data_IF_062539424450
#
_entry.id   IF_062539424450
#
_cell.length_a   1.000
_cell.length_b   1.000
_cell.length_c   1.000
_cell.angle_alpha   90.00
_cell.angle_beta   90.00
_cell.angle_gamma   90.00
#
_symmetry.space_group_name_H-M   'P 1'
#
loop_
_entity.id
_entity.type
_entity.pdbx_description
1 polymer ?
#
# COMPACT_ATOMS: atom_id res chain seq x y z
N UNK A 1 36.50 6.14 39.40
CA UNK A 1 35.33 5.66 39.16
C UNK A 1 34.64 6.26 37.87
N UNK A 2 34.93 5.93 36.62
CA UNK A 2 34.72 6.67 35.39
C UNK A 2 33.50 6.43 34.89
N UNK A 3 32.70 7.39 35.29
CA UNK A 3 31.22 7.35 35.03
C UNK A 3 31.11 7.36 33.68
N UNK A 4 31.80 8.22 32.46
CA UNK A 4 32.09 8.17 31.46
C UNK A 4 30.89 6.82 29.95
N UNK A 5 31.46 5.70 30.77
CA UNK A 5 31.56 4.59 29.96
C UNK A 5 29.72 4.10 30.21
N UNK A 6 29.12 4.02 31.39
CA UNK A 6 27.95 3.93 31.43
C UNK A 6 26.80 4.85 30.47
N UNK A 7 27.40 6.44 30.80
CA UNK A 7 26.44 7.19 29.66
C UNK A 7 26.44 6.85 28.53
N UNK A 8 27.58 6.67 27.98
CA UNK A 8 27.37 5.84 26.46
C UNK A 8 26.66 4.45 25.80
N UNK A 9 26.90 3.79 26.65
CA UNK A 9 25.95 2.88 26.59
C UNK A 9 24.34 3.07 26.80
N UNK A 10 23.82 3.62 27.63
CA UNK A 10 22.81 4.43 27.63
C UNK A 10 22.33 5.23 26.36
N UNK A 11 23.20 5.66 25.51
CA UNK A 11 22.77 6.85 24.09
C UNK A 11 22.27 5.41 23.57
N UNK A 12 23.49 4.30 23.30
CA UNK A 12 23.34 3.73 22.37
C UNK A 12 21.82 2.65 22.52
N UNK A 13 21.21 2.97 23.46
CA UNK A 13 19.72 1.83 23.46
C UNK A 13 18.72 2.94 22.65
N UNK A 14 19.35 4.46 22.98
CA UNK A 14 18.13 5.31 22.66
C UNK A 14 17.48 5.48 21.22
N UNK A 15 18.79 4.92 20.45
CA UNK A 15 18.26 4.95 18.42
C UNK A 15 17.67 3.71 18.22
N UNK A 16 16.96 3.19 19.01
CA UNK A 16 15.90 2.04 18.26
C UNK A 16 14.66 2.54 18.40
N UNK A 17 14.83 4.01 17.31
CA UNK A 17 13.32 4.82 16.71
C UNK A 17 12.71 4.12 15.47
N UNK A 18 11.79 2.75 15.76
CA UNK A 18 11.17 2.54 14.40
C UNK A 18 10.71 3.75 13.45
N UNK A 19 11.29 4.38 12.65
CA UNK A 19 11.12 5.21 11.70
C UNK A 19 9.38 5.19 11.38
N UNK A 20 8.77 4.94 11.77
CA UNK A 20 7.34 5.01 10.84
C UNK A 20 7.18 5.62 9.65
N UNK A 21 6.54 5.63 8.65
CA UNK A 21 6.88 5.99 7.25
C UNK A 21 5.41 7.11 7.14
N UNK A 22 5.44 8.32 6.65
CA UNK A 22 4.16 8.99 6.46
C UNK A 22 3.65 9.35 5.44
N UNK A 23 2.54 9.59 4.93
CA UNK A 23 1.79 9.54 3.85
C UNK A 23 1.26 11.56 3.71
N UNK A 24 1.22 11.78 2.65
CA UNK A 24 1.16 13.08 2.49
C UNK A 24 -0.48 13.46 1.60
N UNK A 25 -1.40 13.45 1.43
CA UNK A 25 -2.33 13.69 0.14
C UNK A 25 -2.75 14.59 0.43
N UNK A 26 -2.57 15.13 -1.30
CA UNK A 26 -3.31 15.91 -1.33
C UNK A 26 -2.44 18.03 -0.73
N UNK A 27 -1.50 17.88 0.00
CA UNK A 27 -0.66 18.58 0.54
C UNK A 27 -1.37 18.72 2.19
N UNK A 28 -1.87 17.70 2.80
CA UNK A 28 -2.46 17.55 4.14
C UNK A 28 -1.35 17.67 4.89
N UNK A 29 -1.69 17.77 6.30
CA UNK A 29 -0.75 16.98 7.30
C UNK A 29 -0.25 15.53 7.12
N UNK A 30 0.79 15.10 7.46
CA UNK A 30 1.62 14.01 7.38
C UNK A 30 0.63 13.11 8.25
N UNK A 31 0.18 11.93 7.46
CA UNK A 31 -0.44 10.65 8.50
C UNK A 31 0.70 9.55 8.61
N UNK A 32 0.72 8.82 10.08
CA UNK A 32 1.47 8.07 10.10
C UNK A 32 1.15 6.58 8.84
N UNK A 33 1.92 5.72 8.64
CA UNK A 33 1.37 4.77 7.38
C UNK A 33 2.59 3.60 7.50
N UNK A 34 1.90 3.04 7.13
CA UNK A 34 2.95 0.82 6.90
C UNK A 34 4.06 1.83 5.93
N UNK A 35 4.90 0.95 5.87
CA UNK A 35 5.41 0.93 4.50
C UNK A 35 5.08 0.45 3.09
N UNK A 36 5.56 0.82 2.01
CA UNK A 36 5.02 0.61 0.66
C UNK A 36 5.52 -0.64 0.22
N UNK A 37 4.10 -1.51 0.57
CA UNK A 37 4.13 -2.56 -0.18
C UNK A 37 4.03 -2.92 -1.88
N UNK A 38 4.95 -3.27 -2.40
CA UNK A 38 4.55 -3.98 -4.23
C UNK A 38 3.85 -5.08 -4.13
N UNK A 39 2.75 -4.87 -4.33
CA UNK A 39 1.69 -6.04 -4.92
C UNK A 39 2.07 -5.99 -6.31
N UNK A 40 1.78 -7.72 -6.23
CA UNK A 40 2.22 -8.27 -8.00
C UNK A 40 1.13 -7.92 -8.87
N UNK A 41 0.92 -7.33 -9.93
CA UNK A 41 -0.68 -7.35 -10.83
C UNK A 41 -0.04 -7.90 -12.49
N UNK A 42 0.06 -9.53 -12.29
CA UNK A 42 0.14 -10.13 -13.74
C UNK A 42 -0.64 -9.63 -14.71
N UNK A 43 -1.99 -8.79 -14.73
CA UNK A 43 -2.23 -7.94 -15.97
C UNK A 43 -1.88 -7.08 -16.44
N UNK A 44 -1.67 -6.27 -15.42
CA UNK A 44 -1.03 -4.90 -15.64
C UNK A 44 0.58 -5.11 -16.59
N UNK A 45 0.25 -5.00 -18.20
CA UNK A 45 1.81 -5.31 -18.49
C UNK A 45 2.47 -4.05 -18.67
N UNK A 46 2.40 -3.09 -18.20
CA UNK A 46 3.32 -1.87 -17.95
C UNK A 46 4.32 -1.89 -16.97
N UNK A 47 4.17 -2.29 -16.00
CA UNK A 47 4.80 -3.13 -14.86
C UNK A 47 4.68 -4.21 -14.21
N UNK A 48 3.89 -4.46 -14.44
CA UNK A 48 2.97 -5.84 -13.42
C UNK A 48 3.24 -5.34 -11.71
N UNK A 49 3.20 -4.42 -11.57
CA UNK A 49 3.07 -4.28 -10.22
C UNK A 49 2.05 -3.27 -9.76
N UNK A 50 1.82 -2.97 -8.37
CA UNK A 50 0.87 -2.04 -7.49
C UNK A 50 1.71 -1.56 -5.68
N UNK A 51 1.67 -0.32 -6.18
CA UNK A 51 2.14 0.03 -4.92
C UNK A 51 1.45 0.15 -3.93
N UNK A 52 1.15 0.07 -2.72
CA UNK A 52 -0.28 -0.16 -1.66
C UNK A 52 0.76 0.73 -0.16
N UNK A 53 0.03 1.27 0.22
CA UNK A 53 0.82 1.85 1.83
C UNK A 53 -0.97 2.48 2.34
N UNK A 54 -0.90 1.74 3.42
CA UNK A 54 -1.99 2.45 4.39
C UNK A 54 -1.56 3.34 5.37
N UNK A 55 -2.03 4.23 5.75
CA UNK A 55 -2.25 5.16 6.68
C UNK A 55 -3.10 5.87 7.53
N UNK A 56 -3.27 5.90 9.12
CA UNK A 56 -4.25 6.02 9.89
C UNK A 56 -4.50 7.57 9.70
N UNK A 57 -5.96 7.42 10.24
CA UNK A 57 -6.21 8.93 10.74
C UNK A 57 -7.39 9.09 11.67
N UNK A 58 -7.63 10.31 12.31
CA UNK A 58 -8.19 10.20 13.68
C UNK A 58 -10.04 9.86 13.22
N UNK A 59 -10.22 9.36 12.06
CA UNK A 59 -11.38 8.92 11.98
C UNK A 59 -11.53 7.39 11.11
N UNK A 60 -10.37 6.94 10.92
CA UNK A 60 -10.27 5.92 9.79
C UNK A 60 -8.80 5.58 9.83
N UNK A 61 -8.97 5.21 8.16
CA UNK A 61 -7.69 5.15 7.31
C UNK A 61 -7.66 5.43 6.17
N UNK A 62 -6.83 5.99 5.53
CA UNK A 62 -6.44 5.96 4.11
C UNK A 62 -5.81 4.71 3.19
N UNK A 63 -6.43 3.96 2.58
CA UNK A 63 -5.12 3.55 1.78
C UNK A 63 -4.51 4.32 0.02
N UNK A 64 -3.61 4.00 0.00
CA UNK A 64 -2.73 4.67 -1.54
C UNK A 64 -2.54 3.30 -1.93
N UNK A 65 -2.76 3.70 -3.48
CA UNK A 65 -2.77 2.65 -4.74
C UNK A 65 -1.91 3.66 -5.17
N UNK A 66 -0.94 2.81 -6.27
CA UNK A 66 0.21 4.15 -6.81
C UNK A 66 0.59 2.69 -7.98
N UNK A 67 0.43 3.00 -9.65
CA UNK A 67 0.89 2.56 -10.29
C UNK A 67 1.53 3.59 -11.45
N UNK A 68 2.60 2.83 -11.91
CA UNK A 68 3.28 3.13 -13.09
C UNK A 68 2.36 3.44 -14.52
N UNK A 69 2.04 4.28 -14.94
CA UNK A 69 1.51 5.08 -15.83
C UNK A 69 2.32 5.59 -17.35
N UNK A 70 1.87 5.15 -18.34
CA UNK A 70 2.91 5.28 -19.88
C UNK A 70 2.08 7.43 -20.20
N UNK A 71 1.42 7.52 -19.63
CA UNK A 71 0.99 8.89 -19.51
C UNK A 71 -0.30 9.43 -18.32
N UNK A 72 -0.47 10.57 -18.66
CA UNK A 72 -1.06 11.43 -17.52
C UNK A 72 -3.06 11.08 -17.71
N UNK A 73 -3.13 10.38 -18.34
CA UNK A 73 -4.64 9.85 -18.91
C UNK A 73 -4.81 8.83 -18.35
N UNK A 74 -4.11 7.99 -17.95
CA UNK A 74 -4.03 6.72 -17.32
C UNK A 74 -4.58 6.75 -15.60
N UNK A 75 -5.30 6.59 -15.20
CA UNK A 75 -5.75 6.55 -13.63
C UNK A 75 -6.52 5.48 -13.28
N UNK A 76 -6.51 5.51 -11.87
CA UNK A 76 -7.18 4.61 -11.15
C UNK A 76 -8.19 5.26 -10.71
N UNK A 77 -8.99 4.76 -11.24
CA UNK A 77 -10.94 4.85 -11.02
C UNK A 77 -11.76 4.10 -10.47
N UNK A 78 -13.07 4.76 -10.06
CA UNK A 78 -14.11 3.65 -9.27
C UNK A 78 -13.89 2.87 -8.57
N UNK A 79 -14.61 2.15 -7.87
CA UNK A 79 -14.53 1.13 -6.81
C UNK A 79 -13.59 0.72 -6.62
N UNK A 80 -12.81 0.45 -5.46
CA UNK A 80 -12.09 -0.68 -5.42
C UNK A 80 -12.17 -1.73 -4.08
N UNK A 81 -12.12 -2.71 -3.97
CA UNK A 81 -12.47 -3.82 -3.21
C UNK A 81 -10.67 -4.45 -2.76
N UNK A 82 -10.79 -4.50 -1.50
CA UNK A 82 -9.86 -4.99 -0.51
C UNK A 82 -9.91 -6.39 -0.19
N UNK A 83 -9.38 -7.57 -1.02
CA UNK A 83 -9.95 -9.12 -0.64
C UNK A 83 -9.10 -9.10 0.59
N UNK A 84 -9.06 -9.29 1.62
CA UNK A 84 -8.65 -9.88 2.96
C UNK A 84 -8.35 -11.89 3.15
N UNK A 85 -7.04 -12.41 3.70
CA UNK A 85 -6.62 -13.57 3.69
C UNK A 85 -8.05 -14.40 3.96
N UNK A 86 -9.11 -14.14 5.30
CA UNK A 86 -9.99 -14.48 6.05
C UNK A 86 -11.40 -14.43 4.62
N UNK A 87 -10.98 -14.03 3.94
CA UNK A 87 -12.22 -13.94 2.74
C UNK A 87 -13.37 -12.59 2.39
N UNK A 88 -13.25 -12.15 3.84
CA UNK A 88 -13.89 -10.75 3.70
C UNK A 88 -13.49 -9.92 3.01
N UNK A 89 -14.53 -8.83 2.32
CA UNK A 89 -14.13 -7.98 1.72
C UNK A 89 -14.58 -6.18 1.70
N UNK A 90 -13.46 -5.73 1.77
CA UNK A 90 -13.79 -3.82 1.99
C UNK A 90 -14.16 -3.42 0.74
N UNK A 91 -15.22 -2.98 0.60
CA UNK A 91 -15.87 -2.10 -0.90
C UNK A 91 -15.14 -0.09 -0.59
N UNK A 92 -14.35 -0.19 -1.09
CA UNK A 92 -13.79 1.35 -0.88
C UNK A 92 -14.13 2.20 -2.22
N UNK A 93 -15.09 3.44 -1.99
CA UNK A 93 -15.27 4.22 -2.98
C UNK A 93 -14.51 5.26 -3.44
N UNK A 94 -14.66 5.39 -4.95
CA UNK A 94 -13.75 6.84 -5.58
C UNK A 94 -14.54 7.81 -4.81
N UNK A 95 -13.55 8.59 -4.35
CA UNK A 95 -13.74 10.14 -3.98
C UNK A 95 -13.03 10.56 -4.73
N UNK A 96 -12.43 10.51 -6.01
CA UNK A 96 -12.29 10.93 -6.95
C UNK A 96 -10.38 11.81 -5.99
N UNK A 97 -9.90 11.35 -5.16
CA UNK A 97 -8.68 11.86 -4.63
C UNK A 97 -7.61 11.19 -5.40
N UNK A 98 -6.84 11.74 -6.10
CA UNK A 98 -5.68 11.54 -6.65
C UNK A 98 -4.51 12.50 -7.09
N UNK A 99 -3.40 11.79 -7.23
CA UNK A 99 -2.44 13.04 -7.89
C UNK A 99 -1.26 12.03 -9.32
N UNK A 100 -1.21 12.78 -9.46
CA UNK A 100 -0.81 12.37 -11.12
C UNK A 100 1.11 12.73 -11.30
N UNK A 101 2.01 12.32 -10.91
CA UNK A 101 3.78 12.68 -11.04
C UNK A 101 4.25 11.78 -11.95
N UNK A 102 5.49 12.52 -12.28
CA UNK A 102 6.44 11.55 -12.90
C UNK A 102 6.20 10.03 -13.44
N UNK A 103 5.16 9.82 -14.27
CA UNK A 103 4.60 8.72 -15.08
C UNK A 103 3.91 8.01 -13.79
N UNK A 104 3.62 8.64 -12.70
CA UNK A 104 2.54 7.77 -11.68
C UNK A 104 1.35 8.31 -11.67
N UNK A 105 0.37 7.30 -11.22
CA UNK A 105 -0.87 7.80 -10.93
C UNK A 105 -0.87 7.16 -9.77
N UNK A 106 -1.59 8.15 -8.79
CA UNK A 106 -2.11 7.76 -7.73
C UNK A 106 -3.21 8.26 -7.35
N UNK A 107 -3.99 6.99 -6.39
CA UNK A 107 -5.31 7.23 -6.22
C UNK A 107 -5.21 6.81 -4.59
N UNK A 108 -6.29 7.45 -3.98
CA UNK A 108 -6.59 7.26 -2.30
C UNK A 108 -7.75 6.91 -1.74
N UNK A 109 -8.11 5.91 -1.40
CA UNK A 109 -9.24 5.49 -0.77
C UNK A 109 -9.37 5.11 1.00
N UNK A 110 -10.77 5.54 1.30
CA UNK A 110 -11.03 5.54 2.79
C UNK A 110 -11.26 4.42 3.57
N UNK A 111 -10.59 4.24 4.62
CA UNK A 111 -11.53 3.08 5.24
C UNK A 111 -12.11 4.11 6.77
N UNK A 112 -13.08 3.20 7.47
CA UNK A 112 -14.03 3.70 8.48
C UNK A 112 -13.01 3.10 9.34
N UNK A 113 -13.25 3.43 10.75
CA UNK A 113 -12.62 2.62 11.90
C UNK A 113 -12.55 1.36 11.93
N UNK A 114 -14.20 0.30 11.48
CA UNK A 114 -14.11 -0.85 11.80
C UNK A 114 -13.51 -1.37 10.91
N UNK A 115 -13.24 -1.05 9.19
CA UNK A 115 -13.02 -1.62 8.27
C UNK A 115 -11.13 -1.47 8.86
N UNK A 116 -10.79 -0.35 9.32
CA UNK A 116 -9.18 -0.27 9.86
C UNK A 116 -9.30 -1.41 10.67
N UNK A 117 -9.80 -1.61 11.73
CA UNK A 117 -9.47 -2.97 12.50
C UNK A 117 -9.80 -4.33 12.19
N UNK A 118 -10.27 -4.71 10.89
CA UNK A 118 -10.39 -5.68 10.10
C UNK A 118 -9.28 -5.72 9.40
N UNK A 119 -8.48 -4.85 9.17
CA UNK A 119 -7.12 -4.50 8.39
C UNK A 119 -5.98 -5.34 9.85
N UNK A 120 -6.28 -4.62 10.73
CA UNK A 120 -5.65 -4.71 11.76
C UNK A 120 -5.10 -6.23 11.98
N UNK A 121 -6.42 -7.13 11.97
CA UNK A 121 -6.66 -8.52 12.32
C UNK A 121 -6.04 -9.23 11.47
N UNK A 122 -6.44 -8.97 9.96
CA UNK A 122 -6.27 -10.19 8.84
C UNK A 122 -5.55 -9.21 7.66
N UNK A 123 -4.47 -9.95 7.01
CA UNK A 123 -3.87 -9.55 5.94
C UNK A 123 -4.38 -9.08 4.26
N UNK A 124 -4.03 -8.42 3.95
CA UNK A 124 -4.57 -8.15 2.48
C UNK A 124 -4.53 -9.02 1.63
N UNK A 125 -5.06 -9.97 1.36
CA UNK A 125 -4.67 -10.80 -0.05
C UNK A 125 -4.45 -10.68 -1.15
N UNK A 126 -5.67 -9.91 -1.90
CA UNK A 126 -5.41 -8.56 -3.04
C UNK A 126 -6.34 -7.83 -2.61
N UNK A 127 -5.96 -6.77 -4.34
CA UNK A 127 -6.94 -5.72 -4.51
C UNK A 127 -7.07 -5.46 -5.58
N UNK A 128 -8.68 -5.35 -5.98
CA UNK A 128 -9.03 -5.45 -7.16
C UNK A 128 -9.72 -3.71 -7.47
N UNK A 129 -9.11 -3.32 -8.51
CA UNK A 129 -9.30 -2.12 -9.37
C UNK A 129 -9.53 -1.93 -10.40
N UNK A 130 -9.78 -0.86 -11.22
CA UNK A 130 -10.35 -0.38 -11.86
C UNK A 130 -9.20 0.48 -12.86
N UNK A 131 -8.67 0.71 -14.61
CA UNK A 131 -7.76 1.49 -14.83
C UNK A 131 -8.52 2.31 -15.66
N UNK A 132 -8.62 3.81 -15.84
CA UNK A 132 -9.81 4.21 -17.27
C UNK A 132 -8.69 4.80 -17.55
N UNK A 133 -8.54 5.78 -19.04
CA UNK A 133 -7.78 6.30 -19.41
C UNK A 133 -8.56 6.04 -21.08
N UNK A 134 -7.64 7.39 -22.12
CA UNK A 134 -7.60 6.96 -23.62
C UNK A 134 -6.87 5.49 -24.05
N UNK A 135 -7.51 4.88 -24.48
CA UNK A 135 -6.85 3.70 -25.09
C UNK A 135 -5.70 4.37 -26.80
N UNK A 136 -4.89 4.58 -26.80
CA UNK A 136 -4.11 4.97 -27.91
C UNK A 136 -2.85 3.71 -28.03
N UNK A 137 -2.66 2.91 -29.19
CA UNK A 137 -2.01 1.84 -29.78
C UNK A 137 -0.94 1.39 -29.24
N UNK A 138 -0.16 2.44 -28.01
CA UNK A 138 0.90 2.49 -27.25
C UNK A 138 0.33 3.20 -25.96
N UNK A 139 -0.68 3.01 -25.64
CA UNK A 139 -1.25 3.40 -24.34
C UNK A 139 -1.72 2.77 -23.03
N UNK A 140 -2.35 3.16 -21.64
CA UNK A 140 -2.07 2.03 -20.95
C UNK A 140 -3.15 0.90 -20.78
N UNK A 141 -2.77 -0.10 -20.59
CA UNK A 141 -4.08 -0.86 -20.40
C UNK A 141 -5.14 -0.52 -20.06
N UNK A 142 -6.81 -0.28 -20.28
CA UNK A 142 -7.79 -0.14 -19.36
C UNK A 142 -8.38 -1.16 -19.43
N UNK A 143 -9.04 -0.66 -17.78
CA UNK A 143 -9.85 -2.62 -17.33
C UNK A 143 -10.11 -2.13 -15.94
N UNK A 144 -10.01 -3.76 -15.37
CA UNK A 144 -10.31 -4.50 -14.55
C UNK A 144 -8.99 -5.07 -14.38
N UNK A 145 -8.18 -4.58 -12.85
CA UNK A 145 -6.95 -5.40 -12.38
C UNK A 145 -6.76 -5.95 -11.41
N UNK A 146 -6.40 -6.94 -10.68
CA UNK A 146 -6.29 -7.42 -9.29
C UNK A 146 -4.32 -7.60 -8.96
N UNK A 147 -4.54 -7.22 -7.74
CA UNK A 147 -2.74 -6.72 -7.51
C UNK A 147 -2.97 -7.92 -6.16
N UNK A 148 -2.16 -9.04 -6.26
CA UNK A 148 -2.34 -9.59 -5.34
C UNK A 148 -0.72 -9.48 -4.74
N UNK A 149 -1.03 -9.82 -3.08
CA UNK A 149 -0.17 -9.56 -2.37
C UNK A 149 0.42 -10.78 -2.21
N UNK A 150 2.06 -10.61 -2.96
CA UNK A 150 2.66 -11.69 -3.51
C UNK A 150 4.17 -11.02 -3.40
N UNK A 151 5.22 -11.54 -2.97
CA UNK A 151 6.62 -11.03 -3.01
C UNK A 151 7.53 -11.26 -4.13
N UNK A 152 6.98 -12.44 -4.52
CA UNK A 152 8.05 -13.03 -6.06
C UNK A 152 7.29 -14.33 -6.90
N UNK A 153 7.33 -13.93 -7.57
CA UNK A 153 6.63 -15.29 -8.89
C UNK A 153 7.52 -16.32 -9.07
N UNK A 154 8.65 -16.34 -8.45
CA UNK A 154 9.33 -17.74 -8.27
C UNK A 154 9.89 -17.97 -6.86
N UNK A 155 10.24 -19.52 -6.88
CA UNK A 155 10.30 -20.17 -5.46
C UNK A 155 10.83 -21.40 -5.88
N UNK A 156 11.85 -22.55 -4.90
CA UNK A 156 12.04 -23.46 -5.26
C UNK A 156 11.40 -24.59 -4.61
N UNK A 157 11.61 -25.66 -4.42
CA UNK A 157 10.81 -26.55 -4.06
C UNK A 157 11.59 -26.77 -2.52
N UNK A 158 12.34 -26.31 -2.13
CA UNK A 158 12.47 -25.59 -0.81
C UNK A 158 12.55 -24.99 -0.35
N UNK A 159 12.01 -23.37 -0.52
CA UNK A 159 12.36 -22.62 0.03
C UNK A 159 10.53 -22.07 0.65
N UNK A 160 10.71 -22.23 1.93
CA UNK A 160 9.66 -22.46 2.89
C UNK A 160 9.06 -20.26 3.31
N UNK A 161 10.07 -20.06 3.27
CA UNK A 161 9.85 -18.48 3.42
C UNK A 161 8.80 -17.78 2.98
N UNK A 162 7.70 -17.20 3.72
CA UNK A 162 6.59 -16.09 3.55
C UNK A 162 6.74 -15.29 2.42
N UNK A 163 6.13 -15.69 1.89
CA UNK A 163 5.80 -15.15 -0.11
C UNK A 163 4.67 -13.61 0.03
N UNK A 164 4.47 -13.36 0.97
CA UNK A 164 3.29 -12.34 1.46
C UNK A 164 3.92 -11.16 2.05
N UNK A 165 3.30 -10.14 2.47
CA UNK A 165 3.61 -8.91 3.42
C UNK A 165 2.43 -9.38 4.14
N UNK A 166 3.05 -9.40 5.69
CA UNK A 166 2.41 -9.07 6.98
C UNK A 166 1.66 -7.76 7.39
N UNK A 167 0.63 -7.10 5.94
CA UNK A 167 -0.10 -5.89 6.12
C UNK A 167 -0.46 -5.78 7.53
N UNK A 168 -1.33 -6.95 8.23
CA UNK A 168 -2.57 -6.90 9.32
C UNK A 168 -1.09 -6.74 10.64
N UNK A 169 0.08 -7.01 10.50
CA UNK A 169 1.09 -6.95 11.60
C UNK A 169 1.67 -5.30 11.50
N UNK A 170 1.69 -4.97 10.55
CA UNK A 170 2.37 -3.25 10.24
C UNK A 170 1.35 -2.68 10.49
N UNK A 171 -0.18 -2.66 9.74
CA UNK A 171 -1.02 -2.19 10.17
C UNK A 171 -1.50 -1.60 11.89
N UNK A 172 -1.53 -2.91 12.38
CA UNK A 172 -1.39 -3.19 13.71
C UNK A 172 -0.53 -2.02 14.87
N UNK A 173 0.76 -1.95 14.04
CA UNK A 173 1.24 -0.60 14.84
C UNK A 173 1.44 0.96 14.59
N UNK A 174 -0.06 0.89 13.80
CA UNK A 174 -0.22 2.37 13.37
C UNK A 174 -1.39 2.90 14.27
#
# INVERSE_FOLDING_TARGET
MNIKFPLFVLLFISALTNAQQTMIVNGSKPFSATQNYTFICEKYAFTGEVNVQIAKTEKGGILKLTIATANDKARIAGGVYVDLANADVIACTDKNVKESADGKTTSYYYFTPAEMNKLKNTDIKAIRFIITGSSNTFGNQTGYFTAQNKISYFSTAYDQSKKTFNTAKEISVL
#
